data_IF_288026077413
#
_entry.id   IF_288026077413
#
_cell.length_a   1.000
_cell.length_b   1.000
_cell.length_c   1.000
_cell.angle_alpha   90.00
_cell.angle_beta   90.00
_cell.angle_gamma   90.00
#
_symmetry.space_group_name_H-M   'P 1'
#
loop_
_entity.id
_entity.type
_entity.pdbx_description
1 polymer ?
#
# COMPACT_ATOMS: atom_id res chain seq x y z
N UNK A 1 -35.25 63.93 -10.46
CA UNK A 1 -33.95 62.87 -10.86
C UNK A 1 -32.73 63.07 -10.05
N UNK A 2 -32.22 63.68 -9.59
CA UNK A 2 -31.02 63.51 -8.60
C UNK A 2 -31.46 62.55 -6.97
N UNK A 3 -32.08 62.51 -6.73
CA UNK A 3 -32.72 62.02 -5.78
C UNK A 3 -32.99 61.02 -5.87
N UNK A 4 -33.13 60.50 -6.97
CA UNK A 4 -33.58 58.87 -7.15
C UNK A 4 -32.05 57.90 -7.90
N UNK A 5 -31.20 58.60 -8.26
CA UNK A 5 -29.86 58.62 -8.15
C UNK A 5 -29.15 58.30 -6.87
N UNK A 6 -29.51 58.79 -5.94
CA UNK A 6 -29.10 58.87 -4.60
C UNK A 6 -29.29 57.55 -3.81
N UNK A 7 -30.43 57.11 -4.02
CA UNK A 7 -31.28 56.17 -3.48
C UNK A 7 -30.72 54.54 -4.08
N UNK A 8 -30.47 55.22 -5.58
CA UNK A 8 -30.19 53.73 -6.11
C UNK A 8 -28.31 53.59 -5.86
N UNK A 9 -27.70 54.64 -5.99
CA UNK A 9 -25.84 53.88 -5.65
C UNK A 9 -26.02 54.05 -3.78
N UNK A 10 -27.23 54.25 -2.39
CA UNK A 10 -27.09 53.86 -1.33
C UNK A 10 -27.66 52.08 -1.73
N UNK A 11 -28.63 51.82 -2.16
CA UNK A 11 -29.14 50.46 -2.50
C UNK A 11 -27.75 49.31 -3.00
N UNK A 12 -27.09 50.26 -3.92
CA UNK A 12 -25.74 49.60 -4.63
C UNK A 12 -24.53 49.28 -3.23
N UNK A 13 -24.61 50.47 -2.46
CA UNK A 13 -23.71 50.38 -2.18
C UNK A 13 -24.02 48.94 -0.60
N UNK A 14 -25.40 49.32 -0.19
CA UNK A 14 -26.04 47.99 0.34
C UNK A 14 -25.94 46.85 0.58
N UNK A 15 -26.12 46.37 -1.30
CA UNK A 15 -25.92 45.14 -1.61
C UNK A 15 -24.66 44.77 -1.38
N UNK A 16 -23.47 45.25 -2.41
CA UNK A 16 -21.89 44.95 -1.98
C UNK A 16 -21.38 44.95 -0.81
N UNK A 17 -22.28 45.34 0.35
CA UNK A 17 -21.30 45.20 1.79
C UNK A 17 -22.41 43.64 2.08
N UNK A 18 -23.27 43.88 1.63
CA UNK A 18 -23.88 42.18 2.20
C UNK A 18 -22.91 41.02 0.93
N UNK A 19 -22.43 41.06 0.71
CA UNK A 19 -21.86 40.04 -0.82
C UNK A 19 -20.60 39.63 0.34
N UNK A 20 -19.67 40.70 1.19
CA UNK A 20 -18.58 40.20 1.57
C UNK A 20 -19.01 38.93 3.18
N UNK A 21 -19.55 37.77 2.47
CA UNK A 21 -19.70 36.94 3.34
C UNK A 21 -18.47 36.29 3.39
N UNK A 22 -18.16 36.25 5.03
CA UNK A 22 -16.87 36.10 5.42
C UNK A 22 -16.55 34.21 4.66
N UNK A 23 -15.92 33.98 3.45
CA UNK A 23 -14.85 32.80 3.23
C UNK A 23 -13.93 32.05 4.75
N UNK A 24 -13.20 32.84 5.31
CA UNK A 24 -12.88 32.48 6.30
C UNK A 24 -13.64 32.01 7.31
N UNK A 25 -15.03 31.92 7.23
CA UNK A 25 -16.01 31.09 8.68
C UNK A 25 -17.04 29.84 7.91
N UNK A 26 -16.43 29.56 6.56
CA UNK A 26 -16.45 28.56 5.69
C UNK A 26 -15.80 27.66 5.94
N UNK A 27 -14.54 27.50 6.33
CA UNK A 27 -13.20 26.71 6.62
C UNK A 27 -13.31 26.75 8.25
N UNK A 28 -14.34 25.92 8.65
CA UNK A 28 -14.36 25.74 9.80
C UNK A 28 -12.95 24.20 9.93
N UNK A 29 -11.67 24.42 10.45
CA UNK A 29 -11.06 23.28 10.76
C UNK A 29 -11.83 22.74 11.71
N UNK A 30 -11.32 21.26 11.89
CA UNK A 30 -12.12 20.04 12.81
C UNK A 30 -10.81 20.65 13.51
N UNK A 31 -10.39 20.74 14.96
CA UNK A 31 -9.44 20.93 15.50
C UNK A 31 -9.07 19.49 15.73
N UNK A 32 -9.70 18.69 16.15
CA UNK A 32 -9.47 16.99 16.22
C UNK A 32 -9.25 16.46 15.24
N UNK A 33 -9.19 16.61 14.08
CA UNK A 33 -9.24 16.25 12.69
C UNK A 33 -7.54 16.57 11.90
N UNK A 34 -6.63 15.82 11.78
CA UNK A 34 -5.55 16.13 11.02
C UNK A 34 -5.72 16.57 9.94
N UNK A 35 -5.10 17.59 9.42
CA UNK A 35 -5.64 18.07 7.68
C UNK A 35 -4.30 17.69 7.25
N UNK A 36 -4.09 17.75 5.79
CA UNK A 36 -3.07 17.46 5.22
C UNK A 36 -1.77 18.18 5.86
N UNK A 37 -2.30 19.82 6.21
CA UNK A 37 -1.15 20.95 6.59
C UNK A 37 -0.89 20.48 7.97
N UNK A 38 -2.00 20.10 8.72
CA UNK A 38 -1.05 19.96 10.68
C UNK A 38 -0.80 18.77 10.32
N UNK A 39 -1.04 17.50 9.33
CA UNK A 39 -0.40 16.45 9.23
C UNK A 39 1.34 16.14 8.75
N UNK A 40 2.02 14.97 8.84
CA UNK A 40 3.57 15.04 8.73
C UNK A 40 4.02 16.25 9.26
N UNK A 41 4.39 16.88 10.81
CA UNK A 41 4.78 17.52 11.33
C UNK A 41 6.26 16.48 12.19
N UNK A 42 6.21 15.50 12.70
CA UNK A 42 6.60 14.72 13.37
C UNK A 42 7.14 13.22 13.13
N UNK A 43 7.68 12.49 13.41
CA UNK A 43 8.53 11.42 12.71
C UNK A 43 7.43 10.25 12.98
N UNK A 44 6.85 10.59 14.39
CA UNK A 44 5.27 9.61 14.81
C UNK A 44 3.67 10.06 13.86
N UNK A 45 4.10 10.92 12.64
CA UNK A 45 2.95 11.23 11.80
C UNK A 45 2.87 10.18 10.74
N UNK A 46 5.01 10.07 10.34
CA UNK A 46 5.53 9.56 9.10
C UNK A 46 4.86 8.13 9.44
N UNK A 47 5.16 7.37 11.20
CA UNK A 47 5.02 5.95 11.32
C UNK A 47 3.60 5.84 11.35
N UNK A 48 3.13 6.68 11.65
CA UNK A 48 1.17 6.39 11.63
C UNK A 48 0.99 5.75 10.04
N UNK A 49 1.43 7.07 9.36
CA UNK A 49 0.88 6.48 7.96
C UNK A 49 1.78 5.75 7.17
N UNK A 50 2.78 5.50 7.62
CA UNK A 50 3.64 4.04 7.29
C UNK A 50 3.01 3.04 7.59
N UNK A 51 2.32 2.51 8.91
CA UNK A 51 1.06 1.80 9.78
C UNK A 51 0.20 1.61 8.30
N UNK A 52 -0.34 2.70 7.88
CA UNK A 52 -1.96 2.76 7.17
C UNK A 52 -1.42 1.63 5.83
N UNK A 53 -0.08 1.91 5.53
CA UNK A 53 0.61 0.91 4.01
C UNK A 53 -0.33 0.22 4.22
N UNK A 54 0.10 -0.75 5.28
CA UNK A 54 -0.46 -2.55 5.31
C UNK A 54 -1.86 -2.82 5.17
N UNK A 55 -2.79 -1.66 5.91
CA UNK A 55 -4.14 -1.89 5.71
C UNK A 55 -4.93 -2.26 4.67
N UNK A 56 -4.46 -2.22 3.33
CA UNK A 56 -4.72 -2.57 1.96
C UNK A 56 -4.73 -4.84 1.78
N UNK A 57 -3.50 -5.23 2.59
CA UNK A 57 -3.06 -6.21 2.65
C UNK A 57 -3.90 -7.08 3.22
N UNK A 58 -4.54 -6.35 4.46
CA UNK A 58 -5.38 -7.66 5.45
C UNK A 58 -7.24 -6.96 5.48
N UNK A 59 -7.50 -6.25 4.72
CA UNK A 59 -8.94 -5.90 4.57
C UNK A 59 -9.69 -6.78 3.86
N UNK A 60 -10.24 -7.82 4.90
CA UNK A 60 -11.03 -8.90 4.68
C UNK A 60 -12.57 -8.84 3.86
N UNK A 61 -12.85 -7.69 3.65
CA UNK A 61 -14.32 -7.60 2.97
C UNK A 61 -13.91 -7.07 1.56
N UNK A 62 -13.12 -6.05 1.08
CA UNK A 62 -12.79 -4.99 0.24
C UNK A 62 -11.42 -6.01 -0.81
N UNK A 63 -11.37 -6.93 -0.51
CA UNK A 63 -10.50 -7.59 -1.87
C UNK A 63 -8.97 -7.55 -0.95
N UNK A 64 -8.50 -7.29 -0.14
CA UNK A 64 -7.57 -7.32 0.44
C UNK A 64 -6.35 -8.69 0.36
N UNK A 65 -5.09 -8.44 0.09
CA UNK A 65 -4.48 -9.68 -0.54
C UNK A 65 -4.41 -10.31 0.41
N UNK A 66 -4.23 -10.69 1.65
CA UNK A 66 -4.38 -11.67 2.75
C UNK A 66 -5.52 -11.45 3.59
N UNK A 67 -6.94 -10.90 2.89
CA UNK A 67 -7.82 -10.86 3.83
C UNK A 67 -8.80 -11.67 3.08
N UNK A 68 -9.77 -12.54 3.62
CA UNK A 68 -10.67 -13.72 3.80
C UNK A 68 -11.34 -13.67 1.67
N UNK A 69 -11.42 -12.88 1.59
CA UNK A 69 -11.80 -12.58 0.39
C UNK A 69 -10.86 -12.70 -0.90
N UNK A 70 -9.95 -12.05 -0.33
CA UNK A 70 -8.50 -11.79 -1.42
C UNK A 70 -7.87 -13.27 -1.36
N UNK A 71 -8.06 -14.47 -0.31
CA UNK A 71 -7.33 -15.63 -0.27
C UNK A 71 -8.19 -16.68 -0.77
N UNK A 72 -9.49 -16.42 -1.08
CA UNK A 72 -10.92 -17.22 -1.48
C UNK A 72 -10.72 -16.81 -3.36
N UNK A 73 -10.51 -15.73 -3.61
CA UNK A 73 -10.38 -15.33 -4.91
C UNK A 73 -9.05 -16.30 -5.44
N UNK A 74 -7.77 -16.40 -4.76
CA UNK A 74 -6.51 -17.21 -5.07
C UNK A 74 -6.99 -18.83 -5.13
N UNK A 75 -7.48 -19.15 -4.21
CA UNK A 75 -6.97 -20.42 -4.29
C UNK A 75 -8.29 -21.33 -4.96
N UNK A 76 -9.49 -20.53 -5.40
CA UNK A 76 -10.79 -20.64 -5.99
C UNK A 76 -10.89 -20.99 -7.51
N UNK A 77 -9.11 -20.81 -7.91
CA UNK A 77 -8.46 -21.14 -9.24
C UNK A 77 -7.74 -22.52 -9.21
N UNK A 78 -7.39 -22.79 -8.15
CA UNK A 78 -7.24 -24.10 -7.74
C UNK A 78 -8.46 -25.61 -8.15
N UNK A 79 -7.61 -26.73 -8.57
CA UNK A 79 -8.37 -28.08 -8.46
C UNK A 79 -9.01 -28.30 -7.15
N UNK A 80 -8.29 -28.35 -6.17
CA UNK A 80 -8.57 -28.53 -5.14
C UNK A 80 -9.71 -28.12 -4.44
N UNK A 81 -10.37 -27.02 -5.17
CA UNK A 81 -11.24 -25.72 -4.06
C UNK A 81 -12.81 -25.95 -4.92
N UNK A 82 -13.71 -26.10 -4.40
CA UNK A 82 -14.76 -26.27 -5.33
C UNK A 82 -15.79 -24.89 -4.78
N UNK A 83 -16.24 -23.37 -5.38
CA UNK A 83 -17.25 -23.05 -4.48
C UNK A 83 -18.54 -22.75 -5.18
N UNK A 84 -19.76 -22.89 -4.21
CA UNK A 84 -21.34 -22.75 -4.65
C UNK A 84 -21.46 -21.11 -5.45
N UNK A 85 -22.54 -21.25 -6.13
CA UNK A 85 -22.74 -20.39 -6.83
C UNK A 85 -23.24 -19.03 -6.11
N UNK A 86 -23.59 -19.29 -4.26
CA UNK A 86 -24.21 -18.29 -3.77
C UNK A 86 -23.09 -17.04 -3.42
N UNK A 87 -21.66 -17.60 -3.78
CA UNK A 87 -20.93 -16.26 -3.70
C UNK A 87 -20.63 -16.20 -5.06
N UNK A 88 -21.14 -15.58 -5.95
CA UNK A 88 -21.23 -15.32 -7.63
C UNK A 88 -19.69 -15.05 -7.99
N UNK A 89 -18.99 -14.24 -7.20
CA UNK A 89 -17.86 -13.55 -7.74
C UNK A 89 -16.40 -14.51 -7.64
N UNK A 90 -16.54 -15.07 -6.44
CA UNK A 90 -15.88 -16.41 -6.08
C UNK A 90 -15.66 -17.78 -7.27
N UNK A 91 -17.28 -18.17 -7.27
CA UNK A 91 -17.97 -18.82 -8.38
C UNK A 91 -16.92 -18.53 -9.44
N UNK A 92 -17.48 -17.18 -10.02
CA UNK A 92 -16.80 -16.97 -11.56
C UNK A 92 -15.35 -17.37 -11.35
N UNK A 93 -14.25 -17.02 -10.35
CA UNK A 93 -13.08 -17.48 -10.31
C UNK A 93 -12.96 -18.95 -10.32
N UNK A 94 -13.60 -19.38 -9.96
CA UNK A 94 -13.52 -21.26 -9.88
C UNK A 94 -13.54 -21.91 -11.33
N UNK A 95 -14.31 -21.24 -12.33
CA UNK A 95 -15.01 -21.42 -13.44
C UNK A 95 -14.27 -20.36 -14.37
N UNK A 96 -13.48 -19.28 -14.53
CA UNK A 96 -12.96 -18.85 -15.27
C UNK A 96 -13.44 -17.65 -16.17
N UNK A 97 -14.65 -18.13 -15.52
CA UNK A 97 -16.12 -16.82 -16.14
C UNK A 97 -15.98 -15.48 -15.88
N UNK A 98 -14.78 -14.39 -14.65
CA UNK A 98 -14.94 -13.59 -14.87
C UNK A 98 -14.74 -12.06 -15.45
N UNK A 99 -15.72 -11.45 -15.45
CA UNK A 99 -16.09 -10.28 -15.80
C UNK A 99 -15.89 -9.08 -15.23
N UNK A 100 -15.48 -8.11 -16.20
CA UNK A 100 -15.45 -6.54 -15.52
C UNK A 100 -16.08 -6.11 -14.33
N UNK A 101 -17.29 -6.69 -14.46
CA UNK A 101 -18.20 -6.83 -12.83
C UNK A 101 -17.60 -7.56 -11.96
N UNK A 102 -16.35 -8.14 -11.83
CA UNK A 102 -16.08 -8.90 -10.52
C UNK A 102 -15.52 -7.77 -9.31
N UNK A 103 -16.41 -7.97 -7.90
CA UNK A 103 -16.41 -7.13 -7.14
C UNK A 103 -15.24 -7.81 -6.35
N UNK A 104 -15.02 -8.88 -6.29
CA UNK A 104 -13.10 -9.10 -5.89
C UNK A 104 -12.58 -9.10 -6.65
N UNK A 105 -12.30 -8.82 -8.12
CA UNK A 105 -11.45 -8.48 -8.64
C UNK A 105 -10.73 -6.89 -8.98
N UNK A 106 -12.14 -6.15 -8.29
CA UNK A 106 -12.16 -4.80 -8.29
C UNK A 106 -11.71 -4.24 -6.91
N UNK A 107 -12.18 -5.00 -6.34
CA UNK A 107 -11.58 -4.89 -4.89
C UNK A 107 -10.12 -4.71 -4.47
N UNK A 108 -8.97 -6.01 -5.02
CA UNK A 108 -8.29 -6.27 -5.06
C UNK A 108 -7.37 -5.30 -5.72
N UNK A 109 -7.38 -4.99 -7.24
CA UNK A 109 -7.21 -3.74 -8.09
C UNK A 109 -6.93 -2.78 -7.37
N UNK A 110 -8.66 -1.86 -6.57
CA UNK A 110 -8.21 -0.64 -5.51
C UNK A 110 -7.82 -1.05 -4.46
N UNK A 111 -7.49 -2.09 -4.06
CA UNK A 111 -6.71 -2.10 -2.68
C UNK A 111 -4.86 -2.07 -2.80
N UNK A 112 -4.27 -2.44 -4.18
CA UNK A 112 -3.53 -2.21 -4.48
C UNK A 112 -2.79 -0.81 -5.18
N UNK A 113 -4.01 -0.21 -5.76
CA UNK A 113 -3.59 1.24 -6.09
C UNK A 113 -3.97 2.07 -4.61
N UNK A 114 -4.53 1.94 -3.90
CA UNK A 114 -4.92 2.45 -2.30
C UNK A 114 -3.34 2.39 -1.67
N UNK A 115 -2.59 1.45 -1.41
CA UNK A 115 -1.29 1.14 -1.09
C UNK A 115 -0.05 1.90 -1.63
N UNK A 116 -0.33 1.68 -3.11
CA UNK A 116 0.62 2.88 -4.12
C UNK A 116 0.51 4.02 -3.78
N UNK A 117 -1.03 4.76 -3.56
CA UNK A 117 -0.82 5.97 -3.58
C UNK A 117 -0.57 6.22 -2.12
N UNK A 118 -0.56 5.64 -0.93
CA UNK A 118 -0.32 5.91 0.32
C UNK A 118 1.46 6.12 0.55
N UNK A 119 1.97 5.17 0.23
CA UNK A 119 3.51 4.82 0.16
C UNK A 119 4.09 6.35 -1.39
N UNK A 120 3.40 6.29 -2.02
CA UNK A 120 3.82 7.40 -2.97
C UNK A 120 3.77 8.76 -2.15
N UNK A 121 2.73 9.22 -1.96
CA UNK A 121 2.07 10.34 -0.84
C UNK A 121 2.84 10.36 0.42
N UNK A 122 3.69 9.42 1.05
CA UNK A 122 4.81 9.54 2.30
C UNK A 122 6.06 9.75 1.43
N UNK A 123 6.78 9.05 0.27
CA UNK A 123 7.81 9.91 -0.49
C UNK A 123 7.66 11.13 -0.91
N UNK A 124 6.66 11.34 -1.32
CA UNK A 124 6.58 13.05 -1.82
C UNK A 124 6.63 13.60 -0.69
N UNK A 125 5.87 13.49 0.63
CA UNK A 125 5.65 14.66 1.59
C UNK A 125 7.47 14.40 2.44
N UNK A 126 8.21 13.19 2.42
CA UNK A 126 9.48 12.99 2.71
C UNK A 126 10.22 14.41 1.89
N UNK A 127 10.22 13.99 1.03
CA UNK A 127 10.70 14.74 0.08
C UNK A 127 10.51 16.60 -0.19
N UNK A 128 8.94 16.83 0.16
CA UNK A 128 8.79 18.34 0.74
C UNK A 128 9.41 18.38 1.89
N UNK A 129 9.56 17.62 2.76
CA UNK A 129 10.53 18.17 4.36
C UNK A 129 11.71 17.75 4.07
N UNK A 130 12.85 17.99 3.24
CA UNK A 130 14.25 17.51 2.84
C UNK A 130 14.81 18.41 3.97
N UNK A 131 15.44 17.92 4.74
CA UNK A 131 16.32 18.48 6.29
C UNK A 131 15.68 18.54 7.13
N UNK A 132 14.43 18.68 7.84
CA UNK A 132 13.61 18.84 8.66
C UNK A 132 14.02 17.61 9.60
N UNK A 133 14.04 16.13 9.03
CA UNK A 133 14.47 14.59 9.66
C UNK A 133 15.80 14.59 9.35
N UNK A 134 16.74 13.84 10.53
CA UNK A 134 17.37 13.12 10.08
C UNK A 134 17.80 11.93 9.34
N UNK A 135 19.27 11.44 8.63
CA UNK A 135 19.23 11.05 7.78
C UNK A 135 18.71 9.61 7.85
N UNK A 136 18.58 9.04 8.95
CA UNK A 136 18.76 7.58 9.64
C UNK A 136 17.22 7.08 9.19
N UNK A 137 16.54 8.12 10.25
CA UNK A 137 14.88 8.41 9.86
C UNK A 137 14.02 8.36 8.55
N UNK A 138 14.70 9.33 7.46
CA UNK A 138 14.37 9.45 6.71
C UNK A 138 14.93 8.18 5.85
N UNK A 139 16.00 7.47 5.64
CA UNK A 139 16.57 6.29 5.16
C UNK A 139 15.10 4.78 5.62
N UNK A 140 15.24 5.09 6.84
CA UNK A 140 14.14 4.35 7.52
C UNK A 140 12.90 4.25 6.53
N UNK A 141 11.69 5.56 6.79
CA UNK A 141 11.05 5.57 5.95
C UNK A 141 10.96 5.09 4.76
N UNK A 142 12.04 5.53 3.79
CA UNK A 142 11.73 5.50 2.44
C UNK A 142 12.27 3.93 2.55
N UNK A 143 12.67 3.06 2.67
CA UNK A 143 13.29 1.93 2.72
C UNK A 143 11.94 1.36 2.78
N UNK A 144 11.03 1.65 4.00
CA UNK A 144 10.07 0.77 4.08
C UNK A 144 9.20 1.26 2.78
N UNK A 145 8.68 2.06 2.64
CA UNK A 145 7.82 2.57 1.47
C UNK A 145 8.07 1.90 0.69
N UNK A 146 9.36 2.13 0.09
CA UNK A 146 10.06 1.01 -1.28
C UNK A 146 9.61 -0.05 -1.24
N UNK A 147 10.08 -0.72 -0.29
CA UNK A 147 9.48 -2.82 0.10
C UNK A 147 7.98 -2.71 -0.16
N UNK A 148 7.04 -2.06 0.36
CA UNK A 148 5.77 -1.94 0.08
C UNK A 148 5.42 -1.28 -1.19
N UNK A 149 5.77 -0.18 -1.38
CA UNK A 149 5.98 -0.39 -3.09
C UNK A 149 5.82 -1.52 -3.74
N UNK A 150 7.25 -2.13 -3.78
CA UNK A 150 8.02 -3.07 -4.65
C UNK A 150 7.01 -4.50 -4.34
N UNK A 151 6.46 -4.42 -3.31
CA UNK A 151 5.49 -5.66 -2.70
C UNK A 151 4.21 -5.65 -3.96
N UNK A 152 3.55 -4.23 -3.26
CA UNK A 152 2.04 -4.33 -4.25
C UNK A 152 2.54 -4.34 -5.89
N UNK A 153 3.70 -3.54 -6.18
CA UNK A 153 3.91 -3.76 -7.62
C UNK A 153 4.23 -5.24 -8.42
N UNK A 154 4.62 -6.43 -7.65
CA UNK A 154 5.21 -7.60 -7.82
C UNK A 154 3.68 -7.87 -8.18
N UNK A 155 2.63 -7.95 -7.06
CA UNK A 155 1.27 -8.60 -6.66
C UNK A 155 0.41 -7.91 -8.05
N UNK A 156 0.69 -6.70 -8.36
CA UNK A 156 0.19 -6.34 -9.49
C UNK A 156 -0.02 -6.79 -10.60
N UNK A 157 1.54 -6.75 -11.41
CA UNK A 157 1.88 -7.67 -12.25
C UNK A 157 1.33 -8.84 -12.28
N UNK A 158 1.61 -9.96 -11.43
CA UNK A 158 0.94 -11.00 -10.88
C UNK A 158 -0.60 -11.25 -11.36
N UNK A 159 -1.36 -10.60 -10.70
CA UNK A 159 -2.59 -10.35 -10.78
C UNK A 159 -3.19 -10.27 -11.71
N UNK A 160 -2.54 -8.99 -12.55
CA UNK A 160 -3.31 -7.83 -13.53
C UNK A 160 -2.69 -8.25 -14.67
N UNK A 161 -1.11 -8.70 -14.86
CA UNK A 161 -0.76 -8.14 -15.79
C UNK A 161 -0.42 -6.91 -16.09
N UNK A 162 -1.14 -6.11 -17.24
CA UNK A 162 -1.10 -5.23 -17.68
C UNK A 162 -1.75 -4.01 -17.03
N UNK A 163 -0.85 -2.79 -16.12
CA UNK A 163 -1.53 -2.01 -15.38
C UNK A 163 -0.93 -0.57 -15.37
N UNK A 164 -1.61 0.10 -15.19
CA UNK A 164 -1.19 1.35 -14.89
C UNK A 164 0.12 1.37 -13.87
N UNK A 165 1.49 2.03 -14.48
CA UNK A 165 2.58 2.40 -13.51
C UNK A 165 1.93 3.51 -12.77
N UNK A 166 1.89 3.45 -11.58
CA UNK A 166 1.39 4.99 -10.49
C UNK A 166 3.10 4.83 -9.70
N UNK A 167 3.94 6.42 -10.07
CA UNK A 167 4.56 6.24 -9.00
C UNK A 167 5.01 7.70 -8.17
N UNK A 168 3.73 8.03 -8.41
CA UNK A 168 3.35 9.62 -8.06
C UNK A 168 2.48 9.42 -7.48
N UNK A 169 2.15 10.44 -6.09
CA UNK A 169 0.92 10.51 -5.68
C UNK A 169 -0.28 11.31 -6.92
N UNK A 170 -1.20 10.91 -7.00
CA UNK A 170 -2.48 11.55 -8.08
C UNK A 170 -3.01 12.76 -6.78
N UNK A 171 -2.73 13.83 -7.46
CA UNK A 171 -3.66 14.83 -6.50
C UNK A 171 -4.79 15.66 -7.49
N UNK A 172 -4.57 15.43 -8.64
CA UNK A 172 -5.53 16.38 -9.55
C UNK A 172 -6.31 14.97 -10.39
N UNK A 173 -7.40 14.89 -10.79
CA UNK A 173 -8.54 14.25 -11.76
C UNK A 173 -7.74 14.24 -13.39
N UNK A 174 -6.89 14.73 -13.57
CA UNK A 174 -6.13 15.57 -14.70
C UNK A 174 -4.80 14.18 -14.79
N UNK A 175 -4.59 13.75 -13.93
CA UNK A 175 -3.39 12.76 -13.85
C UNK A 175 -3.60 11.46 -13.72
N UNK A 176 -5.06 11.27 -13.35
CA UNK A 176 -5.48 9.62 -13.20
C UNK A 176 -5.61 9.26 -14.25
N UNK A 177 -5.90 9.43 -15.68
CA UNK A 177 -5.97 8.53 -16.78
C UNK A 177 -4.33 8.48 -17.23
N UNK A 178 -3.58 6.78 -16.97
CA UNK A 178 -2.71 6.12 -17.32
C UNK A 178 -2.48 5.53 -18.25
N UNK A 179 -1.87 5.18 -19.54
CA UNK A 179 -1.59 4.18 -19.69
C UNK A 179 -1.81 3.22 -19.31
N UNK A 180 -1.75 1.47 -19.52
CA UNK A 180 -1.10 0.48 -19.34
C UNK A 180 0.05 0.11 -19.31
N UNK A 181 1.08 0.04 -18.66
CA UNK A 181 2.61 -0.83 -18.82
C UNK A 181 2.18 -2.08 -18.64
N UNK A 182 3.03 -2.39 -19.40
CA UNK A 182 3.25 -3.99 -19.30
C UNK A 182 3.35 -4.71 -18.05
N UNK A 183 3.15 -5.98 -17.61
CA UNK A 183 3.84 -6.64 -16.58
C UNK A 183 5.44 -6.85 -16.48
N UNK A 184 6.38 -6.56 -17.39
CA UNK A 184 7.92 -6.54 -17.56
C UNK A 184 7.80 -5.31 -16.67
N UNK A 185 7.54 -3.95 -17.09
CA UNK A 185 7.65 -2.89 -16.67
C UNK A 185 7.39 -2.48 -15.46
N UNK A 186 5.93 -3.25 -14.88
CA UNK A 186 5.83 -2.85 -13.62
C UNK A 186 6.77 -3.82 -12.62
N UNK A 187 7.32 -4.84 -12.94
CA UNK A 187 8.20 -5.86 -12.01
C UNK A 187 9.63 -4.88 -12.16
N UNK A 188 10.07 -4.70 -13.62
CA UNK A 188 11.63 -3.65 -13.41
C UNK A 188 11.31 -2.89 -12.52
N UNK A 189 10.23 -2.21 -12.47
CA UNK A 189 9.87 -1.05 -11.18
C UNK A 189 9.71 -1.54 -9.87
N UNK A 190 9.31 -3.02 -9.33
CA UNK A 190 9.52 -3.82 -8.31
C UNK A 190 10.81 -4.14 -8.13
N UNK A 191 11.80 -4.74 -8.80
CA UNK A 191 12.97 -4.65 -8.93
C UNK A 191 13.98 -3.63 -8.30
N UNK A 192 13.87 -2.71 -8.95
CA UNK A 192 14.14 -1.31 -8.61
C UNK A 192 14.07 -0.71 -7.06
N UNK A 193 12.56 -0.99 -6.53
CA UNK A 193 11.99 -0.62 -5.34
C UNK A 193 12.36 -1.44 -4.67
N UNK A 194 12.88 -2.60 -4.69
CA UNK A 194 13.30 -4.20 -3.77
C UNK A 194 14.38 -3.98 -3.27
N UNK A 195 15.36 -3.63 -4.93
CA UNK A 195 17.12 -3.40 -4.45
C UNK A 195 17.25 -2.08 -3.53
N UNK A 196 16.47 -1.26 -3.88
CA UNK A 196 16.95 -0.15 -3.00
C UNK A 196 16.31 -0.50 -1.84
N UNK A 197 15.60 -0.54 -1.42
CA UNK A 197 14.97 -0.83 -0.42
C UNK A 197 15.51 -2.01 1.16
N UNK A 198 16.23 -3.05 0.05
CA UNK A 198 17.44 -4.39 0.36
C UNK A 198 18.79 -3.42 0.53
N UNK A 199 18.97 -2.06 0.00
CA UNK A 199 20.36 -1.30 0.20
C UNK A 199 19.94 -0.52 1.92
N UNK A 200 18.80 -0.19 2.35
CA UNK A 200 18.34 0.72 3.39
C UNK A 200 18.15 -0.45 4.97
N UNK A 201 17.35 -1.02 4.18
CA UNK A 201 16.85 -2.40 4.90
C UNK A 201 17.88 -2.82 6.03
N UNK A 202 17.67 -3.06 7.72
CA UNK A 202 18.53 -4.13 8.25
C UNK A 202 18.51 -5.09 7.83
N UNK A 203 19.32 -6.31 8.14
CA UNK A 203 19.28 -7.68 8.10
C UNK A 203 18.33 -8.24 9.11
N UNK A 204 18.04 -7.41 10.10
CA UNK A 204 17.36 -7.56 11.25
C UNK A 204 16.31 -6.54 12.09
N UNK A 205 15.14 -6.58 12.44
CA UNK A 205 14.31 -5.47 12.51
C UNK A 205 14.13 -5.82 14.22
N UNK A 206 14.15 -4.91 14.86
CA UNK A 206 13.67 -5.19 16.38
C UNK A 206 12.34 -4.88 16.50
N UNK A 207 11.68 -4.34 15.77
CA UNK A 207 10.01 -3.96 15.38
C UNK A 207 9.46 -5.31 14.89
N UNK A 208 9.30 -6.21 15.53
CA UNK A 208 8.47 -7.62 14.60
C UNK A 208 6.99 -6.72 13.50
N UNK A 209 7.02 -7.64 12.31
CA UNK A 209 6.33 -6.89 11.36
C UNK A 209 7.03 -5.96 10.64
N UNK A 210 7.84 -5.38 11.10
CA UNK A 210 8.35 -4.17 9.81
C UNK A 210 9.61 -5.02 9.14
N UNK A 211 9.65 -4.62 7.68
CA UNK A 211 10.14 -5.26 7.02
C UNK A 211 11.83 -5.38 6.94
N UNK A 212 12.83 -6.53 6.73
CA UNK A 212 14.41 -6.81 6.68
C UNK A 212 14.64 -6.61 5.61
N UNK A 213 16.16 -6.65 5.63
CA UNK A 213 16.37 -6.68 3.99
C UNK A 213 16.15 -8.31 3.20
N UNK A 214 16.14 -9.05 4.55
CA UNK A 214 16.09 -10.72 3.79
C UNK A 214 14.40 -10.53 3.33
N UNK A 215 13.30 -10.04 4.19
CA UNK A 215 12.44 -9.65 3.04
C UNK A 215 12.07 -9.36 1.77
N UNK A 216 13.21 -8.28 1.57
CA UNK A 216 13.23 -7.63 0.39
C UNK A 216 13.88 -8.80 -0.70
N UNK A 217 14.79 -9.61 -0.35
CA UNK A 217 15.59 -10.27 -1.16
C UNK A 217 14.39 -11.60 -1.44
N UNK A 218 13.55 -11.88 0.00
CA UNK A 218 12.51 -12.81 -0.38
C UNK A 218 11.48 -12.92 -1.79
N UNK A 219 11.48 -11.45 -1.53
CA UNK A 219 10.31 -10.82 -2.64
C UNK A 219 10.97 -10.65 -4.30
N UNK A 220 12.03 -10.31 -4.33
CA UNK A 220 12.67 -10.32 -5.48
C UNK A 220 13.19 -11.61 -5.67
N UNK A 221 13.67 -12.63 -5.13
CA UNK A 221 13.57 -13.78 -5.52
C UNK A 221 12.20 -14.63 -6.18
N UNK A 222 10.80 -14.19 -5.37
CA UNK A 222 10.44 -14.61 -6.15
C UNK A 222 9.82 -13.68 -7.68
N UNK A 223 9.86 -12.51 -7.87
CA UNK A 223 10.30 -12.08 -9.45
C UNK A 223 10.88 -12.36 -9.84
N UNK A 224 12.30 -12.74 -9.92
CA UNK A 224 13.18 -13.66 -11.26
C UNK A 224 12.67 -15.07 -10.72
N UNK A 225 11.88 -15.62 -10.07
CA UNK A 225 11.53 -17.26 -10.28
C UNK A 225 10.11 -17.04 -11.61
N UNK A 226 9.52 -15.85 -11.28
CA UNK A 226 8.39 -15.91 -12.04
C UNK A 226 8.84 -15.07 -13.84
N UNK A 227 9.79 -15.05 -13.44
CA UNK A 227 10.91 -14.39 -14.71
C UNK A 227 11.41 -15.44 -15.50
N UNK A 228 11.75 -16.81 -14.63
CA UNK A 228 12.30 -17.48 -14.87
C UNK A 228 13.58 -17.42 -15.36
N UNK A 229 14.27 -15.97 -14.58
CA UNK A 229 15.51 -15.95 -14.49
C UNK A 229 15.93 -16.91 -12.88
N UNK A 230 16.27 -17.79 -13.00
CA UNK A 230 17.08 -18.86 -12.14
C UNK A 230 17.67 -18.13 -11.62
N UNK A 231 18.90 -17.95 -12.42
CA UNK A 231 20.40 -17.45 -11.57
C UNK A 231 20.28 -16.28 -11.06
N UNK A 232 19.40 -15.49 -11.07
CA UNK A 232 19.39 -14.22 -10.39
C UNK A 232 18.75 -14.71 -9.18
N UNK A 233 17.83 -15.86 -9.19
CA UNK A 233 17.00 -15.82 -8.09
C UNK A 233 17.56 -17.13 -6.77
N UNK A 234 18.72 -17.65 -7.66
CA UNK A 234 19.64 -18.36 -6.82
C UNK A 234 20.51 -17.29 -6.25
N UNK A 235 21.38 -16.52 -7.38
CA UNK A 235 22.32 -15.26 -6.13
C UNK A 235 21.35 -14.69 -5.38
N UNK A 236 20.08 -13.76 -5.51
CA UNK A 236 19.47 -13.58 -4.52
C UNK A 236 18.97 -14.32 -3.16
N UNK A 237 18.72 -15.20 -3.83
CA UNK A 237 18.14 -16.10 -2.22
C UNK A 237 19.21 -17.26 -1.37
N UNK A 238 20.19 -17.42 -2.58
CA UNK A 238 21.17 -18.30 -1.35
C UNK A 238 21.50 -17.76 -0.37
N UNK A 239 22.08 -16.03 -0.36
CA UNK A 239 22.30 -15.37 0.99
C UNK A 239 21.68 -15.75 1.94
N UNK A 240 20.39 -15.93 2.03
CA UNK A 240 19.15 -16.11 2.75
C UNK A 240 19.54 -17.06 4.25
N UNK A 241 19.80 -18.33 3.32
CA UNK A 241 20.72 -19.64 4.17
C UNK A 241 21.60 -19.52 4.76
N UNK A 242 22.43 -18.32 4.80
CA UNK A 242 23.83 -18.49 5.79
C UNK A 242 23.97 -16.94 6.53
N UNK A 243 24.54 -17.01 7.25
CA UNK A 243 25.08 -15.76 8.39
C UNK A 243 25.27 -14.52 7.62
N UNK A 244 24.63 -13.30 7.81
CA UNK A 244 24.38 -12.81 8.76
C UNK A 244 22.51 -13.22 8.99
N UNK A 245 21.74 -14.17 7.92
CA UNK A 245 20.53 -14.18 8.14
C UNK A 245 20.35 -15.65 9.06
N UNK A 246 19.25 -15.86 10.08
CA UNK A 246 19.42 -16.94 10.56
C UNK A 246 18.20 -17.68 10.77
N UNK A 247 17.10 -17.42 8.99
CA UNK A 247 16.11 -18.89 8.76
C UNK A 247 16.82 -19.95 8.49
N UNK A 248 15.78 -20.67 8.73
CA UNK A 248 16.20 -22.13 9.14
C UNK A 248 14.67 -22.67 9.19
N UNK A 249 14.72 -24.02 8.42
CA UNK A 249 13.40 -24.98 8.33
C UNK A 249 13.40 -24.93 10.26
N UNK A 250 11.65 -24.68 10.75
CA UNK A 250 11.52 -25.13 12.03
C UNK A 250 11.54 -26.94 12.56
N UNK A 251 11.48 -27.19 13.55
CA UNK A 251 11.88 -28.27 13.85
C UNK A 251 10.43 -29.62 13.45
N UNK A 252 9.46 -28.71 14.08
CA UNK A 252 8.24 -29.29 13.67
C UNK A 252 7.04 -28.85 12.47
N UNK A 253 7.02 -28.81 11.80
CA UNK A 253 6.06 -28.00 10.41
C UNK A 253 4.64 -27.62 10.90
N UNK A 254 4.54 -28.63 12.00
CA UNK A 254 2.96 -27.92 12.67
C UNK A 254 3.47 -26.19 13.22
N UNK A 255 4.24 -25.75 13.72
CA UNK A 255 4.63 -24.80 14.61
C UNK A 255 4.36 -23.27 13.25
N UNK A 256 4.49 -23.58 11.97
CA UNK A 256 4.36 -22.99 11.04
C UNK A 256 2.63 -22.33 11.12
N UNK A 257 1.43 -23.52 11.69
CA UNK A 257 0.47 -22.99 11.59
C UNK A 257 -0.56 -22.55 13.18
N UNK A 258 0.85 -22.72 14.50
CA UNK A 258 -0.24 -22.20 15.28
C UNK A 258 -0.28 -20.80 15.58
N UNK A 259 -0.12 -20.48 17.20
CA UNK A 259 -0.36 -19.01 17.63
C UNK A 259 1.06 -19.21 18.23
N UNK A 260 1.13 -20.24 19.00
CA UNK A 260 2.49 -20.05 19.84
C UNK A 260 3.57 -19.82 19.10
N UNK A 261 4.01 -19.78 18.03
CA UNK A 261 5.14 -20.06 17.07
C UNK A 261 5.20 -18.78 16.11
N UNK A 262 4.19 -18.07 16.74
CA UNK A 262 4.39 -16.72 15.44
C UNK A 262 5.77 -16.34 15.36
N UNK A 263 6.05 -15.50 14.02
CA UNK A 263 7.52 -14.94 14.02
C UNK A 263 8.84 -15.96 14.49
N UNK A 264 8.62 -17.48 13.85
CA UNK A 264 9.39 -18.66 14.10
C UNK A 264 10.88 -18.09 13.37
N UNK A 265 11.93 -19.35 13.38
CA UNK A 265 13.50 -19.02 12.67
C UNK A 265 12.80 -19.48 10.84
N UNK A 266 11.39 -19.93 10.24
CA UNK A 266 11.36 -20.20 9.37
C UNK A 266 10.39 -18.96 8.65
N UNK A 267 9.72 -18.48 9.16
CA UNK A 267 9.16 -16.79 8.67
C UNK A 267 10.08 -15.94 8.15
N UNK A 268 10.25 -15.38 7.33
CA UNK A 268 10.94 -14.23 6.70
C UNK A 268 10.31 -13.09 7.04
N UNK A 269 8.88 -12.76 6.80
CA UNK A 269 8.41 -11.79 6.94
C UNK A 269 6.67 -11.89 7.14
N UNK A 270 5.84 -11.32 8.29
CA UNK A 270 4.86 -11.43 8.69
C UNK A 270 4.34 -10.67 8.99
N UNK A 271 3.10 -10.52 8.72
CA UNK A 271 2.35 -9.28 9.04
C UNK A 271 1.07 -9.77 10.58
N UNK A 272 1.43 -8.53 11.43
CA UNK A 272 1.24 -8.83 12.60
C UNK A 272 -0.65 -8.60 12.07
N UNK A 273 -1.31 -9.40 12.89
CA UNK A 273 -3.13 -8.87 12.96
C UNK A 273 -3.41 -8.89 13.99
N UNK A 274 -3.63 -7.94 14.93
CA UNK A 274 -4.30 -8.18 16.29
C UNK A 274 -5.81 -8.56 15.73
N UNK A 275 -6.39 -9.24 16.78
CA UNK A 275 -7.66 -9.20 16.71
C UNK A 275 -8.45 -7.77 16.71
N UNK A 276 -9.34 -7.51 15.99
CA UNK A 276 -10.77 -6.22 16.10
C UNK A 276 -11.45 -6.07 17.01
N UNK A 277 -11.07 -5.81 18.50
CA UNK A 277 -11.40 -6.06 19.65
C UNK A 277 -11.17 -6.42 20.49
N UNK A 278 -9.91 -5.97 21.28
CA UNK A 278 -9.63 -6.60 22.06
C UNK A 278 -10.33 -6.93 23.77
N UNK A 279 -10.91 -7.83 23.47
CA UNK A 279 -11.39 -8.79 25.12
C UNK A 279 -10.65 -10.01 25.34
N UNK A 280 -9.78 -9.59 25.87
CA UNK A 280 -9.15 -10.72 26.67
C UNK A 280 -10.21 -11.77 27.19
#
# INVERSE_FOLDING_TARGET
>A
MKRIYLYFISCIMVVTGLCTSCDAQLEQMNPNKATEDTFWQTEADFELALTSCYTPLKNALNGGYYGTRGVMMRIARADEVEFRNDISDVFQACYFTNTNGNSLSQGMFYQFYNALYRTNSIMQKLEEKQGEFGEDFVNKVKAECLFIRGFYLFQLGKEFKNAPLRLTASQSPSTFPLEKSSQAEIWSQAEQDLLTAASLLPVKNDVIGKPTKGAAYAVLGKIYVYEEDFDKAIEILEPLTKSPYTYRLVEDFAWNFDDVHENNEESIFELLMEPVGGTD
#
